data_IF_081386676246
#
_entry.id   IF_081386676246
#
_cell.length_a   1.000
_cell.length_b   1.000
_cell.length_c   1.000
_cell.angle_alpha   90.00
_cell.angle_beta   90.00
_cell.angle_gamma   90.00
#
_symmetry.space_group_name_H-M   'P 1'
#
loop_
_entity.id
_entity.type
_entity.pdbx_description
1 polymer ?
#
# COMPACT_ATOMS: atom_id res chain seq x y z
N UNK A 1 -3.40 -55.32 -3.86
CA UNK A 1 -3.84 -53.62 -4.91
C UNK A 1 -5.06 -54.38 -5.20
N UNK A 2 -6.18 -53.35 -4.98
CA UNK A 2 -7.26 -53.49 -5.50
C UNK A 2 -7.62 -53.06 -7.27
N UNK A 3 -8.14 -53.45 -7.62
CA UNK A 3 -7.98 -53.25 -9.40
C UNK A 3 -8.64 -51.97 -9.30
N UNK A 4 -9.58 -51.63 -8.44
CA UNK A 4 -9.99 -49.96 -8.47
C UNK A 4 -8.90 -49.15 -8.16
N UNK A 5 -8.09 -49.56 -7.47
CA UNK A 5 -6.85 -48.52 -7.35
C UNK A 5 -5.85 -48.18 -8.46
N UNK A 6 -5.65 -49.68 -9.19
CA UNK A 6 -4.91 -49.79 -10.47
C UNK A 6 -5.52 -48.86 -11.65
N UNK A 7 -7.20 -48.74 -11.18
CA UNK A 7 -7.82 -47.99 -12.73
C UNK A 7 -7.67 -46.72 -12.12
N UNK A 8 -7.66 -46.25 -10.70
CA UNK A 8 -7.98 -44.99 -10.52
C UNK A 8 -6.17 -43.79 -10.84
N UNK A 9 -4.97 -45.11 -10.36
CA UNK A 9 -3.93 -44.52 -10.25
C UNK A 9 -2.89 -44.61 -12.47
N UNK A 10 -4.21 -44.78 -12.80
CA UNK A 10 -3.92 -45.37 -14.60
C UNK A 10 -4.70 -43.78 -14.82
N UNK A 11 -5.97 -43.74 -14.13
CA UNK A 11 -6.34 -42.64 -14.88
C UNK A 11 -5.80 -41.18 -14.15
N UNK A 12 -5.07 -41.25 -13.27
CA UNK A 12 -4.45 -40.32 -13.27
C UNK A 12 -2.78 -39.66 -14.26
N UNK A 13 -2.54 -40.88 -14.55
CA UNK A 13 -1.40 -40.61 -15.50
C UNK A 13 -1.98 -40.82 -17.23
N UNK A 14 -3.47 -40.86 -17.29
CA UNK A 14 -3.74 -40.58 -18.82
C UNK A 14 -4.50 -39.44 -18.51
N UNK A 15 -4.49 -38.40 -17.90
CA UNK A 15 -5.39 -36.82 -17.97
C UNK A 15 -3.77 -36.26 -18.18
N UNK A 16 -2.60 -36.01 -17.92
CA UNK A 16 -1.61 -35.49 -18.22
C UNK A 16 -1.29 -35.27 -20.00
N UNK A 17 -2.39 -34.16 -20.63
CA UNK A 17 -2.32 -34.10 -21.96
C UNK A 17 -2.03 -32.76 -22.28
N UNK A 18 -0.89 -32.01 -21.97
CA UNK A 18 -0.57 -30.60 -22.90
C UNK A 18 -1.27 -29.43 -22.88
N UNK A 19 -1.33 -29.18 -21.04
CA UNK A 19 -1.15 -27.33 -21.42
C UNK A 19 0.19 -26.97 -20.87
N UNK A 20 0.98 -27.23 -21.58
CA UNK A 20 2.47 -26.92 -22.02
C UNK A 20 1.75 -25.80 -22.52
N UNK A 21 2.08 -24.72 -21.61
CA UNK A 21 2.08 -23.10 -22.15
C UNK A 21 2.64 -23.20 -23.79
N UNK A 22 2.48 -22.43 -24.30
CA UNK A 22 3.00 -22.14 -25.66
C UNK A 22 5.01 -21.89 -25.49
N UNK A 23 5.47 -22.63 -25.60
CA UNK A 23 6.96 -22.58 -25.23
C UNK A 23 7.48 -20.85 -25.69
N UNK A 24 8.11 -20.61 -24.38
CA UNK A 24 8.40 -19.11 -24.66
C UNK A 24 9.00 -18.45 -26.13
N UNK A 25 8.07 -17.90 -26.78
CA UNK A 25 8.47 -17.32 -27.90
C UNK A 25 10.09 -16.43 -27.67
N UNK A 26 10.59 -16.71 -28.91
CA UNK A 26 11.91 -16.02 -28.14
C UNK A 26 11.71 -14.63 -29.06
N UNK A 27 11.66 -13.89 -28.30
CA UNK A 27 11.59 -12.33 -28.35
C UNK A 27 13.02 -11.95 -28.75
N UNK A 28 13.38 -11.73 -29.99
CA UNK A 28 15.00 -10.73 -30.38
C UNK A 28 15.47 -9.51 -29.18
N UNK A 29 14.78 -9.28 -28.68
CA UNK A 29 15.16 -7.86 -27.74
C UNK A 29 15.76 -8.56 -26.58
N UNK A 30 14.75 -9.40 -26.03
CA UNK A 30 14.66 -10.57 -24.60
C UNK A 30 16.07 -11.18 -24.79
N UNK A 31 16.14 -11.91 -26.06
CA UNK A 31 17.03 -12.64 -25.95
C UNK A 31 18.91 -12.05 -25.86
N UNK A 32 18.73 -10.69 -26.17
CA UNK A 32 20.01 -9.54 -26.21
C UNK A 32 20.42 -9.38 -24.36
N UNK A 33 18.95 -9.68 -24.08
CA UNK A 33 18.94 -9.63 -22.11
C UNK A 33 20.21 -10.69 -21.62
N UNK A 34 21.74 -10.76 -21.19
CA UNK A 34 21.81 -11.62 -20.79
C UNK A 34 21.00 -12.21 -19.41
N UNK A 35 21.11 -13.27 -19.03
CA UNK A 35 20.03 -13.87 -17.91
C UNK A 35 20.69 -13.94 -16.83
N UNK A 36 21.39 -13.28 -16.63
CA UNK A 36 22.17 -12.68 -15.11
C UNK A 36 23.23 -11.08 -15.76
N UNK A 37 22.99 -10.38 -15.22
CA UNK A 37 24.28 -9.57 -15.33
C UNK A 37 25.51 -9.79 -15.15
N UNK A 38 26.67 -9.46 -15.80
CA UNK A 38 27.94 -9.67 -15.87
C UNK A 38 28.83 -8.52 -15.38
N UNK A 39 29.95 -8.73 -14.08
CA UNK A 39 29.30 -9.42 -13.39
C UNK A 39 27.97 -8.80 -12.44
N UNK A 40 28.02 -9.84 -11.98
CA UNK A 40 26.79 -10.04 -10.90
C UNK A 40 26.94 -9.42 -9.44
N UNK A 41 26.64 -8.10 -9.24
CA UNK A 41 26.88 -7.68 -8.19
C UNK A 41 25.50 -6.83 -7.18
N UNK A 42 24.83 -8.12 -6.38
CA UNK A 42 23.53 -7.52 -5.77
C UNK A 42 24.22 -6.64 -4.35
N UNK A 43 23.48 -5.33 -4.30
CA UNK A 43 24.10 -4.89 -3.47
C UNK A 43 23.13 -5.15 -2.23
N UNK A 44 23.17 -5.42 -0.95
CA UNK A 44 22.71 -5.64 0.08
C UNK A 44 21.94 -4.83 0.32
N UNK A 45 20.36 -5.08 0.11
CA UNK A 45 19.61 -4.51 -0.02
C UNK A 45 19.06 -3.74 1.65
N UNK A 46 19.30 -5.36 2.17
CA UNK A 46 19.08 -5.15 3.65
C UNK A 46 19.61 -4.44 4.68
N UNK A 47 20.92 -4.40 4.31
CA UNK A 47 21.47 -3.23 5.08
C UNK A 47 21.90 -1.64 4.46
N UNK A 48 21.10 -1.69 3.55
CA UNK A 48 20.84 -0.58 3.19
C UNK A 48 19.20 0.35 3.60
N UNK A 49 18.51 -0.80 3.18
CA UNK A 49 17.50 -0.61 4.49
C UNK A 49 17.27 0.07 5.68
N UNK A 50 18.45 -0.76 6.43
CA UNK A 50 18.33 -0.59 7.53
C UNK A 50 18.92 0.82 7.84
N UNK A 51 20.48 0.87 7.27
CA UNK A 51 20.76 2.20 7.36
C UNK A 51 20.56 3.62 6.99
N UNK A 52 19.17 2.98 5.94
CA UNK A 52 18.48 4.49 5.37
C UNK A 52 17.50 4.55 6.34
N UNK A 53 16.85 3.44 6.86
CA UNK A 53 15.68 4.11 8.13
C UNK A 53 16.31 4.24 9.57
N UNK A 54 17.57 3.99 10.34
CA UNK A 54 18.34 4.41 11.11
C UNK A 54 18.77 6.01 10.51
N UNK A 55 18.97 6.34 9.69
CA UNK A 55 19.31 8.06 9.16
C UNK A 55 18.32 8.79 9.10
N UNK A 56 17.06 8.12 8.37
CA UNK A 56 16.19 9.23 8.35
C UNK A 56 15.02 9.52 9.66
N UNK A 57 14.85 8.60 10.81
CA UNK A 57 14.43 8.69 11.72
C UNK A 57 15.03 9.41 13.06
N UNK A 58 16.62 9.65 12.54
CA UNK A 58 17.41 10.14 13.64
C UNK A 58 17.07 11.44 14.03
N UNK A 59 16.53 11.91 14.93
CA UNK A 59 15.86 13.00 15.36
C UNK A 59 17.37 14.36 15.94
N UNK A 60 18.41 13.47 15.77
CA UNK A 60 19.56 14.52 16.19
C UNK A 60 20.94 14.61 15.15
N UNK A 61 20.20 14.54 14.08
CA UNK A 61 21.14 13.88 12.93
C UNK A 61 21.39 15.66 12.93
N UNK A 62 22.42 16.21 12.77
CA UNK A 62 22.74 17.78 11.87
C UNK A 62 23.55 17.69 10.43
N UNK A 63 23.16 18.69 10.04
CA UNK A 63 23.59 19.03 8.38
C UNK A 63 22.59 19.91 7.17
N UNK A 64 22.70 20.10 6.11
CA UNK A 64 22.02 20.99 5.55
C UNK A 64 20.67 19.94 4.87
N UNK A 65 19.82 20.27 5.78
CA UNK A 65 17.96 19.53 5.75
C UNK A 65 18.09 18.87 6.49
N UNK A 66 19.20 18.32 7.65
CA UNK A 66 19.02 17.50 8.40
C UNK A 66 18.37 18.40 9.73
N UNK A 67 17.40 17.78 10.78
CA UNK A 67 16.93 15.89 10.48
C UNK A 67 15.71 15.37 10.12
N UNK A 68 15.46 14.52 9.27
CA UNK A 68 14.64 14.43 8.07
C UNK A 68 13.38 13.93 8.57
N UNK A 69 13.11 13.50 10.16
CA UNK A 69 12.19 13.59 10.73
C UNK A 69 11.93 14.70 11.97
N UNK A 70 11.03 14.99 12.25
CA UNK A 70 10.30 16.10 13.02
C UNK A 70 8.99 15.32 14.37
N UNK A 71 9.13 15.76 15.08
CA UNK A 71 8.10 15.32 16.11
C UNK A 71 7.17 16.64 16.38
N UNK A 72 6.26 16.75 16.51
CA UNK A 72 5.12 17.08 16.51
C UNK A 72 4.10 17.41 17.69
N UNK A 73 4.03 17.74 18.82
CA UNK A 73 3.19 17.88 20.08
C UNK A 73 1.67 17.37 20.05
N UNK A 74 1.34 17.49 18.78
CA UNK A 74 0.02 16.91 19.01
C UNK A 74 -0.23 16.81 17.62
N UNK A 75 -1.01 15.33 17.02
CA UNK A 75 -2.22 15.30 15.75
C UNK A 75 -3.10 15.93 15.47
N UNK A 76 -3.62 15.87 14.24
CA UNK A 76 -5.03 16.44 13.39
C UNK A 76 -6.16 15.75 14.26
N UNK A 77 -5.61 14.44 13.58
CA UNK A 77 -6.91 13.51 13.87
C UNK A 77 -6.73 12.86 15.26
N UNK A 78 -5.47 12.77 15.95
CA UNK A 78 -5.16 12.75 17.48
C UNK A 78 -4.67 13.74 18.39
N UNK A 79 -5.33 14.57 18.77
CA UNK A 79 -4.53 15.89 19.68
C UNK A 79 -4.16 15.22 20.60
N UNK A 80 -4.52 14.30 21.75
CA UNK A 80 -4.30 13.72 22.81
C UNK A 80 -2.44 13.00 22.47
N UNK A 81 -2.32 12.75 20.98
CA UNK A 81 -1.34 12.00 20.79
C UNK A 81 0.43 13.04 20.20
N UNK A 82 1.59 12.90 20.31
CA UNK A 82 2.43 13.37 18.99
C UNK A 82 2.07 13.03 17.92
N UNK A 83 2.45 13.71 17.01
CA UNK A 83 2.62 13.54 15.70
C UNK A 83 3.87 13.21 15.24
N UNK A 84 4.52 12.90 13.84
CA UNK A 84 5.66 13.22 13.36
C UNK A 84 5.63 13.53 11.97
N UNK A 85 6.75 13.99 11.59
CA UNK A 85 7.05 14.41 9.82
C UNK A 85 8.07 13.75 9.03
N UNK A 86 7.73 13.26 8.40
CA UNK A 86 9.41 12.47 7.42
C UNK A 86 9.18 13.58 6.15
N UNK A 87 10.43 14.15 6.28
CA UNK A 87 10.49 14.78 4.88
C UNK A 87 10.23 13.87 3.48
N UNK A 88 8.96 14.29 2.67
CA UNK A 88 8.77 14.09 1.46
C UNK A 88 10.10 14.34 0.34
N UNK A 89 9.81 15.44 0.16
CA UNK A 89 11.32 16.03 -0.56
C UNK A 89 12.39 17.16 0.06
N UNK A 90 13.62 16.90 -0.15
CA UNK A 90 14.62 17.63 0.67
C UNK A 90 14.93 18.23 0.00
N UNK A 91 15.32 19.86 0.89
CA UNK A 91 15.36 21.15 0.25
C UNK A 91 14.66 21.78 -0.17
N UNK A 92 13.48 21.44 -0.18
CA UNK A 92 11.94 21.87 -0.85
C UNK A 92 11.87 23.20 -0.06
N UNK A 93 11.21 24.13 -0.50
CA UNK A 93 10.62 25.70 -0.06
C UNK A 93 9.42 25.56 1.00
N UNK A 94 8.92 24.05 1.03
CA UNK A 94 7.66 23.76 2.00
C UNK A 94 8.23 22.46 2.72
N UNK A 95 9.19 22.47 3.81
CA UNK A 95 9.90 21.65 4.67
C UNK A 95 9.23 20.89 5.34
N UNK A 96 7.85 21.69 5.55
CA UNK A 96 7.17 21.02 6.67
C UNK A 96 5.59 20.37 6.11
N UNK A 97 6.41 19.68 4.70
CA UNK A 97 5.58 18.81 3.84
C UNK A 97 5.55 16.89 4.38
N UNK A 98 4.43 16.54 4.83
CA UNK A 98 4.06 15.13 5.49
C UNK A 98 3.38 14.24 4.39
N UNK A 99 4.07 13.21 3.98
CA UNK A 99 3.13 12.90 3.11
C UNK A 99 2.88 11.33 3.33
N UNK A 100 1.76 10.37 3.81
CA UNK A 100 1.56 9.10 4.08
C UNK A 100 2.17 8.24 2.80
N UNK A 101 2.39 8.41 1.67
CA UNK A 101 3.20 7.73 0.63
C UNK A 101 4.60 7.36 1.19
N UNK A 102 4.99 8.65 1.64
CA UNK A 102 6.55 8.16 2.27
C UNK A 102 6.47 7.70 3.21
N UNK A 103 5.61 8.15 4.31
CA UNK A 103 5.94 7.60 5.80
C UNK A 103 5.62 6.02 6.19
N UNK A 104 4.24 6.08 5.71
CA UNK A 104 3.84 4.78 5.83
C UNK A 104 4.43 3.64 5.26
N UNK A 105 4.74 3.42 3.88
CA UNK A 105 5.92 2.89 3.44
C UNK A 105 7.05 2.69 4.10
N UNK A 106 8.21 3.32 5.04
CA UNK A 106 9.15 3.71 5.04
C UNK A 106 9.02 2.89 6.60
N UNK A 107 7.77 2.96 7.27
CA UNK A 107 7.80 2.20 8.15
C UNK A 107 7.27 0.58 8.31
N UNK A 108 6.48 0.36 7.15
CA UNK A 108 6.63 -0.92 6.47
C UNK A 108 7.65 -1.28 6.52
N UNK A 109 8.48 -1.05 5.48
CA UNK A 109 10.01 -1.92 4.84
C UNK A 109 10.90 -2.07 6.03
N UNK A 110 10.72 -1.03 7.27
CA UNK A 110 11.96 -1.14 8.28
C UNK A 110 11.15 -2.09 9.01
N UNK A 111 10.18 -2.46 9.43
CA UNK A 111 9.49 -3.40 9.89
C UNK A 111 9.75 -4.97 9.64
N UNK A 112 9.44 -4.84 8.17
CA UNK A 112 9.72 -6.25 7.50
C UNK A 112 11.29 -6.96 8.33
N UNK A 113 12.18 -6.11 8.47
CA UNK A 113 13.52 -5.80 8.50
C UNK A 113 13.71 -6.54 10.08
N UNK A 114 12.21 -6.35 10.37
CA UNK A 114 12.48 -6.42 12.44
C UNK A 114 13.03 -5.12 13.18
N UNK A 115 12.54 -3.99 12.47
CA UNK A 115 13.04 -3.02 13.75
C UNK A 115 11.54 -2.45 14.31
N UNK A 116 11.80 -2.67 15.48
CA UNK A 116 10.45 -2.50 16.38
C UNK A 116 10.30 -0.80 16.00
N UNK A 117 9.46 -0.82 14.94
CA UNK A 117 8.67 0.80 15.14
C UNK A 117 7.84 1.66 16.39
N UNK A 118 7.52 0.70 17.10
CA UNK A 118 6.95 0.69 18.58
C UNK A 118 7.60 1.48 19.61
N UNK A 119 8.88 1.42 19.48
CA UNK A 119 9.82 2.05 20.55
C UNK A 119 11.08 2.07 19.67
N UNK A 120 11.36 2.29 18.25
CA UNK A 120 12.55 2.72 17.82
C UNK A 120 12.90 4.30 18.35
N UNK A 121 14.16 4.43 19.01
CA UNK A 121 14.60 5.88 19.49
C UNK A 121 13.73 6.20 20.52
N UNK A 122 13.55 5.69 21.39
CA UNK A 122 12.27 5.94 22.31
C UNK A 122 11.13 6.38 21.87
N UNK A 123 10.16 6.18 21.05
CA UNK A 123 9.13 6.64 19.86
C UNK A 123 8.31 5.73 19.15
N UNK A 124 6.98 6.00 19.31
CA UNK A 124 6.13 5.29 19.13
C UNK A 124 5.60 5.67 17.87
N UNK A 125 6.34 5.50 16.42
CA UNK A 125 5.99 5.77 15.34
C UNK A 125 4.47 5.17 14.89
N UNK A 126 4.26 4.17 15.26
CA UNK A 126 3.04 3.67 14.21
C UNK A 126 1.94 4.42 15.60
N UNK A 127 1.87 4.57 16.44
CA UNK A 127 1.28 5.39 17.39
C UNK A 127 1.07 6.51 16.43
N UNK A 128 1.80 7.24 16.46
CA UNK A 128 2.25 8.65 15.83
C UNK A 128 1.45 8.65 14.40
N UNK A 129 1.84 7.51 13.49
CA UNK A 129 1.60 7.18 12.14
C UNK A 129 -0.40 7.49 11.70
N UNK A 130 -0.55 6.93 12.74
CA UNK A 130 -2.61 6.76 12.73
C UNK A 130 -3.02 8.72 12.61
N UNK A 131 -1.87 9.39 12.71
CA UNK A 131 -2.70 10.04 12.41
C UNK A 131 -2.93 11.12 10.62
N UNK A 132 -2.35 9.77 9.97
CA UNK A 132 -3.10 9.80 8.63
C UNK A 132 -4.45 9.47 8.45
N UNK A 133 -5.06 8.90 9.52
CA UNK A 133 -6.32 8.34 9.74
C UNK A 133 -6.91 9.49 9.73
N UNK A 134 -8.06 9.64 8.84
CA UNK A 134 -8.73 11.35 9.25
C UNK A 134 -9.91 11.22 9.69
N UNK A 135 -9.80 10.99 10.96
CA UNK A 135 -11.09 10.87 12.04
C UNK A 135 -11.63 12.36 12.24
N UNK A 136 -11.00 13.34 12.10
CA UNK A 136 -11.62 14.95 13.02
C UNK A 136 -12.57 15.41 11.75
N UNK A 137 -12.35 14.82 10.87
CA UNK A 137 -13.05 16.06 9.44
C UNK A 137 -14.01 14.30 8.86
N UNK A 138 -14.45 13.26 9.49
CA UNK A 138 -15.15 11.99 9.10
C UNK A 138 -14.85 11.11 7.99
N UNK A 139 -13.83 11.56 6.96
CA UNK A 139 -13.83 10.81 5.73
C UNK A 139 -13.19 9.33 6.35
N UNK A 140 -12.56 8.99 8.04
CA UNK A 140 -12.81 7.82 8.18
C UNK A 140 -11.71 6.73 7.48
N UNK A 141 -10.63 6.85 6.71
CA UNK A 141 -9.69 6.35 5.78
C UNK A 141 -8.28 6.76 6.18
N UNK A 142 -7.28 6.39 5.82
CA UNK A 142 -5.84 7.03 5.75
C UNK A 142 -6.11 7.41 4.49
N UNK A 143 -5.31 8.71 4.60
CA UNK A 143 -5.45 9.90 3.11
C UNK A 143 -4.06 10.17 3.12
N UNK A 144 -2.89 10.62 2.35
CA UNK A 144 -2.02 11.20 2.16
C UNK A 144 -1.61 12.09 2.79
N UNK A 145 -2.63 13.29 3.23
CA UNK A 145 -2.02 14.17 4.51
C UNK A 145 -2.99 14.03 5.71
N UNK A 146 -2.66 14.58 6.40
CA UNK A 146 -3.46 14.40 7.67
C UNK A 146 -4.92 15.66 7.70
N UNK A 147 -5.73 15.61 8.42
CA UNK A 147 -6.81 17.04 7.65
C UNK A 147 -7.36 16.82 6.39
N UNK A 148 -6.19 16.02 5.29
CA UNK A 148 -6.63 16.04 3.86
C UNK A 148 -8.64 15.43 3.76
N UNK A 149 -9.12 15.37 2.86
CA UNK A 149 -10.02 15.06 2.14
C UNK A 149 -10.04 14.46 0.33
N UNK A 150 -10.41 12.94 0.06
CA UNK A 150 -10.46 12.42 -0.22
C UNK A 150 -11.24 12.52 -1.96
N UNK A 151 -11.11 12.24 -2.78
CA UNK A 151 -11.22 12.39 -4.33
C UNK A 151 -10.59 13.29 -5.07
N UNK A 152 -8.97 13.23 -4.60
CA UNK A 152 -8.26 13.94 -5.46
C UNK A 152 -7.84 12.69 -6.70
N UNK A 153 -6.90 11.50 -6.08
CA UNK A 153 -6.45 10.66 -6.82
C UNK A 153 -6.63 9.55 -6.11
N UNK A 154 -7.08 8.40 -7.07
CA UNK A 154 -7.51 6.86 -6.53
C UNK A 154 -5.77 6.42 -5.70
N UNK A 155 -4.58 6.91 -6.22
CA UNK A 155 -3.57 6.59 -5.62
C UNK A 155 -3.32 7.01 -4.43
N UNK A 156 -3.57 8.03 -4.31
CA UNK A 156 -3.15 8.88 -2.91
C UNK A 156 -4.51 8.83 -2.06
N UNK A 157 -5.26 8.01 -2.49
CA UNK A 157 -6.74 7.99 -1.54
C UNK A 157 -6.38 6.49 -0.78
N UNK A 158 -6.03 5.32 -2.00
CA UNK A 158 -6.20 4.05 -1.45
C UNK A 158 -4.50 3.45 -1.03
N UNK A 159 -3.59 4.12 -1.17
CA UNK A 159 -2.59 3.52 -1.21
C UNK A 159 -2.04 3.85 0.76
N UNK A 160 -2.52 4.70 1.08
CA UNK A 160 -2.06 4.67 2.39
C UNK A 160 -3.14 3.91 3.61
N UNK A 161 -4.03 3.19 3.00
CA UNK A 161 -4.59 2.26 3.59
C UNK A 161 -4.10 0.79 3.52
N UNK A 162 -3.63 0.66 2.30
CA UNK A 162 -3.02 -0.90 2.34
C UNK A 162 -1.48 -0.70 2.89
N UNK A 163 -0.93 0.51 3.10
CA UNK A 163 0.64 0.19 4.07
C UNK A 163 -0.03 0.22 5.39
N UNK A 164 -1.04 0.54 6.13
CA UNK A 164 -2.29 0.77 7.25
C UNK A 164 -2.18 -1.07 7.18
N UNK A 165 -3.02 -2.04 6.43
CA UNK A 165 -3.54 -3.09 6.57
C UNK A 165 -1.69 -3.80 7.26
N UNK A 166 -0.91 -3.50 6.51
CA UNK A 166 0.36 -4.01 6.03
C UNK A 166 1.04 -4.12 7.81
N UNK A 167 0.72 -2.49 8.09
CA UNK A 167 1.26 -2.54 9.64
C UNK A 167 0.51 -2.97 10.91
N UNK A 168 -0.67 -3.49 10.45
CA UNK A 168 -2.03 -4.00 11.42
C UNK A 168 -1.62 -5.03 11.57
N UNK A 169 -1.02 -5.91 10.30
CA UNK A 169 -0.77 -7.33 10.52
C UNK A 169 0.64 -7.90 10.48
N UNK A 170 1.16 -6.26 10.89
CA UNK A 170 2.81 -6.93 11.24
C UNK A 170 2.83 -6.62 12.70
N UNK A 171 1.90 -5.54 13.38
CA UNK A 171 1.60 -5.05 14.70
C UNK A 171 0.20 -5.67 15.12
N UNK A 172 0.01 -6.89 15.93
CA UNK A 172 -1.58 -7.45 16.04
C UNK A 172 -1.66 -6.84 17.57
N UNK A 173 -0.33 -5.74 18.10
CA UNK A 173 -0.80 -5.26 19.28
C UNK A 173 -0.61 -3.38 19.83
N UNK A 174 -1.08 -2.76 18.15
CA UNK A 174 -1.43 -2.21 18.11
C UNK A 174 -2.08 -1.38 18.71
N UNK A 175 -3.32 -2.23 19.18
CA UNK A 175 -4.25 -1.63 20.07
C UNK A 175 -6.19 -1.41 19.65
N UNK A 176 -6.86 -1.22 20.59
CA UNK A 176 -8.18 -1.07 19.67
C UNK A 176 -8.30 0.33 19.15
N UNK A 177 -7.67 1.11 19.16
CA UNK A 177 -7.97 2.39 17.84
C UNK A 177 -7.76 1.58 16.52
N UNK A 178 -6.93 1.00 16.47
CA UNK A 178 -6.43 0.38 15.33
C UNK A 178 -7.32 -1.42 14.71
N UNK A 179 -7.97 -1.72 15.64
CA UNK A 179 -8.94 -2.36 15.59
C UNK A 179 -10.38 -1.52 14.99
N UNK A 180 -10.62 -0.92 15.27
CA UNK A 180 -11.42 0.62 15.28
C UNK A 180 -11.34 1.05 13.50
N UNK A 181 -10.20 1.25 13.30
CA UNK A 181 -9.74 1.92 11.98
C UNK A 181 -9.77 0.92 11.05
N UNK A 182 -8.94 -0.57 11.56
CA UNK A 182 -9.11 -1.43 10.24
C UNK A 182 -10.74 -1.58 9.62
N UNK A 183 -11.78 -1.79 11.09
CA UNK A 183 -13.02 -2.32 10.93
C UNK A 183 -13.81 -0.96 9.95
N UNK A 184 -13.74 0.20 10.19
CA UNK A 184 -13.94 1.58 9.90
C UNK A 184 -13.62 1.50 8.22
N UNK A 185 -12.17 1.21 7.84
CA UNK A 185 -11.80 1.51 6.29
C UNK A 185 -12.76 0.43 5.13
N UNK A 186 -12.86 -0.45 6.15
CA UNK A 186 -13.39 -1.61 5.14
C UNK A 186 -14.84 -1.53 5.32
N UNK A 187 -15.46 -0.56 6.14
CA UNK A 187 -17.09 -0.73 5.80
C UNK A 187 -16.95 0.77 5.05
N UNK A 188 -16.37 1.43 4.92
CA UNK A 188 -16.07 2.85 4.08
C UNK A 188 -16.34 2.48 2.63
N UNK A 189 -14.93 1.84 2.19
CA UNK A 189 -14.55 0.82 0.81
C UNK A 189 -16.08 0.00 0.67
N UNK A 190 -16.30 -0.77 1.44
CA UNK A 190 -17.86 -1.32 1.37
C UNK A 190 -18.99 -0.94 0.72
N UNK A 191 -19.27 0.60 1.17
CA UNK A 191 -20.22 1.85 1.56
C UNK A 191 -19.98 2.03 -0.26
N UNK A 192 -18.32 2.74 -0.68
CA UNK A 192 -17.83 3.08 -2.02
C UNK A 192 -18.45 2.48 -2.84
N UNK A 193 -18.05 0.67 -2.83
CA UNK A 193 -18.58 -0.26 -4.12
C UNK A 193 -19.78 0.14 -4.45
N UNK A 194 -20.84 -0.44 -3.09
CA UNK A 194 -22.07 -0.33 -3.38
C UNK A 194 -22.93 1.08 -4.09
N UNK A 195 -22.15 2.42 -4.03
CA UNK A 195 -22.08 3.28 -4.23
C UNK A 195 -22.23 3.57 -5.81
N UNK A 196 -20.73 3.01 -5.99
CA UNK A 196 -20.46 2.94 -7.76
C UNK A 196 -21.36 1.70 -7.89
N UNK A 197 -22.38 0.99 -7.48
CA UNK A 197 -23.95 0.31 -8.40
C UNK A 197 -22.85 -1.48 -8.27
N UNK A 198 -21.39 -1.76 -7.30
CA UNK A 198 -21.40 -2.80 -7.28
C UNK A 198 -22.61 -3.72 -6.04
N UNK A 199 -22.47 -5.08 -6.54
CA UNK A 199 -23.18 -6.04 -5.66
C UNK A 199 -22.55 -7.55 -6.03
N UNK A 200 -23.13 -8.05 -4.86
CA UNK A 200 -22.63 -9.08 -4.66
C UNK A 200 -23.68 -10.40 -5.41
N UNK A 201 -24.76 -10.10 -5.46
CA UNK A 201 -26.15 -10.89 -5.66
C UNK A 201 -27.63 -10.08 -5.85
N UNK A 202 -27.10 -9.91 -7.56
CA UNK A 202 -26.63 -10.71 -8.45
C UNK A 202 -25.77 -10.07 -8.61
N UNK A 203 -24.08 -10.73 -8.67
CA UNK A 203 -22.69 -10.11 -9.04
C UNK A 203 -22.96 -8.77 -9.84
N UNK A 204 -22.31 -7.60 -9.15
CA UNK A 204 -22.26 -6.42 -10.73
C UNK A 204 -20.70 -5.97 -10.04
N UNK A 205 -19.70 -5.64 -10.81
CA UNK A 205 -18.79 -4.90 -10.33
C UNK A 205 -19.10 -3.47 -10.52
N UNK A 206 -18.41 -2.85 -9.14
CA UNK A 206 -18.71 -1.68 -9.50
C UNK A 206 -17.89 -0.80 -10.86
N UNK A 207 -19.03 0.74 -10.65
CA UNK A 207 -18.32 1.21 -11.44
C UNK A 207 -17.16 2.17 -11.39
N UNK A 208 -15.18 1.69 -11.41
CA UNK A 208 -14.18 2.46 -10.66
C UNK A 208 -13.63 3.61 -11.64
N UNK A 209 -14.48 3.94 -12.92
CA UNK A 209 -13.99 4.81 -14.23
C UNK A 209 -14.33 6.08 -13.68
N UNK A 210 -13.31 6.55 -12.57
CA UNK A 210 -13.27 7.75 -12.27
C UNK A 210 -12.24 8.46 -12.27
N UNK A 211 -11.37 9.43 -11.94
CA UNK A 211 -10.71 9.82 -11.85
C UNK A 211 -10.21 9.54 -10.32
N UNK A 212 -11.19 9.56 -9.24
CA UNK A 212 -10.91 9.72 -7.82
C UNK A 212 -12.67 9.40 -7.45
N UNK A 213 -12.67 8.94 -5.77
CA UNK A 213 -14.35 8.76 -5.11
C UNK A 213 -13.76 9.82 -4.00
N UNK A 214 -15.24 10.42 -4.23
CA UNK A 214 -15.43 11.21 -2.70
C UNK A 214 -15.78 10.09 -1.56
N UNK A 215 -15.15 9.82 -0.61
CA UNK A 215 -15.44 8.89 0.16
C UNK A 215 -16.19 9.44 1.45
N UNK A 216 -16.07 10.75 1.40
CA UNK A 216 -17.13 11.20 2.19
C UNK A 216 -18.45 11.41 2.12
N UNK A 217 -18.57 11.27 0.56
CA UNK A 217 -19.80 11.79 -0.14
C UNK A 217 -20.53 10.81 -0.73
N UNK A 218 -19.76 9.88 -0.94
CA UNK A 218 -20.05 9.05 -1.76
C UNK A 218 -20.25 9.45 -3.77
N UNK A 219 -19.61 10.64 -3.62
CA UNK A 219 -19.47 11.26 -5.06
C UNK A 219 -18.25 10.40 -6.10
N UNK A 220 -18.19 10.39 -7.08
CA UNK A 220 -17.62 10.69 -8.24
C UNK A 220 -16.87 12.18 -8.64
N UNK A 221 -15.76 11.95 -8.71
CA UNK A 221 -14.40 12.59 -9.17
C UNK A 221 -14.81 12.72 -10.87
N UNK A 222 -15.27 12.91 -11.48
CA UNK A 222 -15.15 12.67 -13.29
C UNK A 222 -13.94 13.49 -13.89
N UNK A 223 -13.91 14.31 -13.21
CA UNK A 223 -12.86 15.76 -13.75
C UNK A 223 -11.50 15.07 -14.01
N UNK A 224 -11.00 14.80 -15.29
CA UNK A 224 -9.80 14.52 -15.93
C UNK A 224 -9.43 13.19 -16.44
N UNK A 225 -8.22 12.42 -16.35
CA UNK A 225 -8.01 11.04 -16.83
C UNK A 225 -8.46 10.19 -15.57
N UNK A 226 -9.31 9.30 -15.99
CA UNK A 226 -9.30 8.19 -14.91
C UNK A 226 -8.04 7.04 -14.16
N UNK A 227 -8.51 7.11 -13.43
CA UNK A 227 -7.20 6.25 -12.38
C UNK A 227 -6.81 4.82 -13.36
N UNK A 228 -5.72 4.23 -12.81
CA UNK A 228 -5.37 3.38 -13.84
C UNK A 228 -6.30 1.65 -13.09
N UNK A 229 -6.89 2.05 -12.24
CA UNK A 229 -8.07 1.20 -12.51
C UNK A 229 -9.34 0.91 -13.51
N UNK A 230 -9.10 1.53 -14.33
CA UNK A 230 -9.77 1.82 -15.25
C UNK A 230 -9.31 0.47 -15.86
N UNK A 231 -10.08 -0.63 -16.24
CA UNK A 231 -10.07 -1.33 -16.95
C UNK A 231 -10.61 -1.07 -18.22
N UNK A 232 -9.85 -0.89 -19.33
CA UNK A 232 -9.91 -0.94 -20.29
C UNK A 232 -10.68 -2.76 -20.49
N UNK A 233 -11.50 -3.12 -20.97
CA UNK A 233 -11.94 -3.95 -21.68
C UNK A 233 -11.15 -4.45 -22.62
N UNK A 234 -10.12 -4.82 -22.74
CA UNK A 234 -8.98 -5.52 -23.33
C UNK A 234 -9.80 -6.93 -24.03
N UNK A 235 -11.00 -6.12 -25.14
CA UNK A 235 -11.21 -7.38 -26.18
C UNK A 235 -10.62 -8.45 -26.22
N UNK A 236 -9.98 -9.31 -26.04
CA UNK A 236 -9.48 -10.38 -26.37
C UNK A 236 -10.60 -11.08 -27.88
N UNK A 237 -10.02 -10.55 -29.03
CA UNK A 237 -10.55 -10.95 -29.82
C UNK A 237 -10.58 -12.47 -29.84
N UNK A 238 -11.68 -12.72 -30.21
CA UNK A 238 -11.79 -14.10 -30.71
C UNK A 238 -11.10 -14.63 -32.20
N UNK A 239 -9.80 -15.03 -31.75
CA UNK A 239 -9.06 -15.60 -32.69
C UNK A 239 -9.80 -16.98 -33.32
#
# INVERSE_FOLDING_TARGET
MDFRYILILASLFLTIPFFAQPGQIPLPRVELMPNQPAPYNMRDWEDVALKYDSFVYDLQKTGQYLPFSHLMPAGINYPQNKSFRLHTYVGTNSPFGNEAINVMPSLVGASLLGVNKSAQFGEDWLLMSQDFFNKANGENIYLNNAGASSGGDWWYDMMPNIYFYQLYDLYPSLGSEADYQFTTIADRFLEAVRAMGGSEAPWQPSYMNYRAWKFKTMEPNANGVPGAGSGRRVRLGAV
#
